data_IF_821743420416
#
_entry.id   IF_821743420416
#
_cell.length_a   1.000
_cell.length_b   1.000
_cell.length_c   1.000
_cell.angle_alpha   90.00
_cell.angle_beta   90.00
_cell.angle_gamma   90.00
#
_symmetry.space_group_name_H-M   'P 1'
#
loop_
_entity.id
_entity.type
_entity.pdbx_description
1 polymer ?
#
# COMPACT_ATOMS: atom_id res chain seq x y z
N UNK A 1 5.58 -12.52 24.02
CA UNK A 1 5.04 -12.41 22.85
C UNK A 1 5.22 -11.01 21.72
N UNK A 2 6.00 -11.81 20.88
CA UNK A 2 6.61 -11.06 19.56
C UNK A 2 6.14 -9.80 18.99
N UNK A 3 5.96 -8.62 18.78
CA UNK A 3 4.55 -8.02 18.11
C UNK A 3 5.85 -7.95 16.77
N UNK A 4 5.51 -8.29 15.62
CA UNK A 4 6.21 -8.32 14.87
C UNK A 4 5.84 -6.66 13.69
N UNK A 5 6.19 -5.39 14.50
CA UNK A 5 6.05 -4.72 13.24
C UNK A 5 6.88 -4.68 11.88
N UNK A 6 6.17 -5.02 10.98
CA UNK A 6 6.68 -5.18 9.41
C UNK A 6 7.20 -4.36 8.82
N UNK A 7 8.26 -3.31 9.82
CA UNK A 7 8.90 -2.04 9.16
C UNK A 7 9.58 -2.42 8.03
N UNK A 8 9.06 -1.48 7.18
CA UNK A 8 9.50 -1.45 5.64
C UNK A 8 10.88 -0.55 5.71
N UNK A 9 12.51 -0.89 5.54
CA UNK A 9 13.64 -0.40 5.86
C UNK A 9 13.56 0.30 4.72
N UNK A 10 13.47 1.22 4.47
CA UNK A 10 14.18 2.00 2.92
C UNK A 10 15.15 2.52 3.32
N UNK A 11 16.18 2.84 2.31
CA UNK A 11 17.81 3.83 2.65
C UNK A 11 17.25 5.06 3.25
N UNK A 12 18.06 5.86 3.64
CA UNK A 12 17.29 7.47 4.38
C UNK A 12 17.35 8.39 3.09
N UNK A 13 15.74 8.43 3.43
CA UNK A 13 15.11 9.54 2.06
C UNK A 13 15.48 10.81 2.49
N UNK A 14 15.86 11.78 1.66
CA UNK A 14 15.58 13.09 1.62
C UNK A 14 14.62 13.61 2.53
N UNK A 15 14.63 14.27 3.77
CA UNK A 15 13.47 14.49 4.36
C UNK A 15 12.20 15.60 3.20
N UNK A 16 12.75 16.26 2.27
CA UNK A 16 11.48 16.73 1.45
C UNK A 16 11.40 15.62 0.56
N UNK A 17 11.59 14.68 0.05
CA UNK A 17 10.93 13.41 -0.58
C UNK A 17 9.85 12.92 0.45
N UNK A 18 10.09 12.84 1.75
CA UNK A 18 9.10 12.06 2.58
C UNK A 18 8.07 12.73 2.69
N UNK A 19 8.56 13.98 3.28
CA UNK A 19 6.89 15.29 2.84
C UNK A 19 6.11 15.02 2.27
N UNK A 20 6.91 15.26 0.88
CA UNK A 20 6.22 15.09 -0.26
C UNK A 20 6.12 13.88 -0.53
N UNK A 21 5.94 12.94 -0.23
CA UNK A 21 5.24 11.36 -0.01
C UNK A 21 3.85 11.42 1.00
N UNK A 22 4.12 11.93 1.92
CA UNK A 22 3.07 11.82 3.33
C UNK A 22 2.32 13.27 2.52
N UNK A 23 2.54 13.85 2.18
CA UNK A 23 1.43 14.63 1.50
C UNK A 23 0.45 13.88 0.29
N UNK A 24 1.36 13.65 -0.52
CA UNK A 24 0.65 13.01 -1.72
C UNK A 24 -0.57 11.82 -1.24
N UNK A 25 -0.16 11.02 -0.61
CA UNK A 25 -0.58 9.82 0.39
C UNK A 25 -1.87 10.40 1.06
N UNK A 26 -1.98 11.62 2.00
CA UNK A 26 -2.90 12.24 2.65
C UNK A 26 -4.04 12.83 1.47
N UNK A 27 -3.22 13.55 0.83
CA UNK A 27 -4.38 14.35 -0.69
C UNK A 27 -5.03 12.71 -1.14
N UNK A 28 -4.79 11.34 -1.56
CA UNK A 28 -5.10 10.75 -1.91
C UNK A 28 -6.29 9.98 -1.02
N UNK A 29 -5.72 9.60 -0.05
CA UNK A 29 -6.57 9.63 0.96
C UNK A 29 -7.93 10.10 1.23
N UNK A 30 -8.17 11.55 1.16
CA UNK A 30 -9.16 12.51 1.73
C UNK A 30 -9.96 12.46 0.43
N UNK A 31 -9.27 12.58 -0.69
CA UNK A 31 -10.24 13.22 -1.72
C UNK A 31 -10.31 12.15 -2.77
N UNK A 32 -10.05 10.96 -2.86
CA UNK A 32 -10.76 9.47 -3.50
C UNK A 32 -12.52 10.19 -3.79
N UNK A 33 -12.97 10.46 -2.63
CA UNK A 33 -14.89 9.71 -2.91
C UNK A 33 -15.27 11.11 -2.83
N UNK A 34 -14.57 12.59 -3.48
CA UNK A 34 -14.60 14.05 -3.00
C UNK A 34 -14.93 13.83 -4.77
N UNK A 35 -16.22 15.11 -4.89
CA UNK A 35 -16.17 15.88 -6.02
C UNK A 35 -14.89 16.65 -6.53
N UNK A 36 -14.49 16.23 -8.07
CA UNK A 36 -13.20 17.18 -8.73
C UNK A 36 -12.82 18.69 -8.09
N UNK A 37 -14.58 18.97 -7.65
CA UNK A 37 -14.80 20.78 -7.63
C UNK A 37 -14.46 21.11 -6.61
N UNK A 38 -14.39 20.20 -5.51
CA UNK A 38 -14.24 20.77 -4.49
C UNK A 38 -12.70 20.33 -3.65
N UNK A 39 -12.20 19.13 -4.34
CA UNK A 39 -10.85 18.59 -3.76
C UNK A 39 -9.78 19.94 -4.08
N UNK A 40 -10.20 20.73 -4.32
CA UNK A 40 -9.05 22.34 -4.59
C UNK A 40 -9.04 22.80 -3.14
N UNK A 41 -10.53 23.11 -2.77
CA UNK A 41 -10.37 24.15 -1.58
C UNK A 41 -10.23 22.64 -0.18
N UNK A 42 -10.32 21.60 -0.69
CA UNK A 42 -10.01 20.35 0.76
C UNK A 42 -8.40 20.43 0.94
N UNK A 43 -7.79 20.53 -0.41
CA UNK A 43 -6.52 20.35 -0.44
C UNK A 43 -5.69 21.51 0.60
N UNK A 44 -6.23 22.27 0.29
CA UNK A 44 -5.45 23.53 0.31
C UNK A 44 -5.73 23.88 2.17
N UNK A 45 -6.70 23.27 2.76
CA UNK A 45 -6.93 22.89 4.22
C UNK A 45 -5.85 21.56 4.93
N UNK A 46 -5.94 20.66 3.90
CA UNK A 46 -5.40 19.41 4.46
C UNK A 46 -3.50 20.28 4.36
N UNK A 47 -3.09 21.31 3.44
CA UNK A 47 -1.65 21.49 3.33
C UNK A 47 -1.50 22.67 3.35
N UNK A 48 -1.83 23.32 4.73
CA UNK A 48 -1.58 24.45 4.64
C UNK A 48 -0.81 25.01 4.35
N UNK A 49 0.66 24.81 5.10
CA UNK A 49 1.72 25.12 4.96
C UNK A 49 2.73 24.47 3.83
N UNK A 50 2.34 23.63 3.04
CA UNK A 50 3.55 23.21 1.81
C UNK A 50 3.73 23.96 0.88
N UNK A 51 4.79 23.81 0.20
CA UNK A 51 5.15 24.98 -0.81
C UNK A 51 5.08 24.92 -1.98
N UNK A 52 4.62 23.27 -2.47
CA UNK A 52 4.70 22.86 -3.26
C UNK A 52 2.93 22.39 -3.60
N UNK A 53 2.32 23.11 -2.71
CA UNK A 53 1.05 22.41 -2.78
C UNK A 53 -0.22 22.25 -4.50
N UNK A 54 -0.06 23.13 -4.94
CA UNK A 54 -0.59 23.14 -6.36
C UNK A 54 0.22 22.43 -7.17
N UNK A 55 1.21 22.28 -6.71
CA UNK A 55 2.18 20.95 -7.97
C UNK A 55 1.40 19.50 -7.31
N UNK A 56 1.24 19.77 -5.97
CA UNK A 56 1.08 18.48 -5.32
C UNK A 56 -0.40 17.96 -5.57
N UNK A 57 -1.42 19.12 -5.50
CA UNK A 57 -2.65 18.67 -6.09
C UNK A 57 -2.95 18.16 -7.39
N UNK A 58 -2.37 19.11 -8.24
CA UNK A 58 -1.95 18.65 -9.92
C UNK A 58 -2.03 16.95 -10.12
N UNK A 59 -1.01 16.62 -9.46
CA UNK A 59 -0.19 15.28 -9.18
C UNK A 59 -1.64 14.04 -8.65
N UNK A 60 -1.55 14.43 -7.51
CA UNK A 60 -3.27 13.59 -6.82
C UNK A 60 -4.25 14.06 -7.95
N UNK A 61 -4.63 15.16 -8.13
CA UNK A 61 -5.80 15.25 -9.36
C UNK A 61 -5.60 14.06 -10.68
N UNK A 62 -4.41 14.10 -11.09
CA UNK A 62 -3.64 13.28 -11.84
C UNK A 62 -3.87 11.82 -11.85
N UNK A 63 -3.32 11.14 -10.78
CA UNK A 63 -3.68 10.21 -10.10
C UNK A 63 -5.16 9.26 -9.59
N UNK A 64 -5.92 10.18 -9.71
CA UNK A 64 -7.76 10.68 -9.18
C UNK A 64 -8.21 10.32 -10.43
N UNK A 65 -7.81 10.77 -11.48
CA UNK A 65 -8.60 10.90 -12.65
C UNK A 65 -8.14 10.24 -13.85
N UNK A 66 -6.98 9.29 -13.43
CA UNK A 66 -6.55 8.48 -14.50
C UNK A 66 -7.56 6.69 -14.56
N UNK A 67 -7.55 7.05 -15.59
CA UNK A 67 -8.83 5.36 -16.06
C UNK A 67 -8.61 4.16 -15.33
N UNK A 68 -6.69 4.02 -15.63
CA UNK A 68 -6.47 2.78 -15.26
C UNK A 68 -6.38 2.52 -13.79
N UNK A 69 -7.00 3.70 -12.72
CA UNK A 69 -6.93 3.74 -11.57
C UNK A 69 -8.54 4.14 -10.56
N UNK A 70 -9.24 4.01 -11.87
CA UNK A 70 -10.99 4.06 -11.63
C UNK A 70 -11.21 3.07 -10.42
N UNK A 71 -10.78 1.47 -10.76
CA UNK A 71 -11.37 0.81 -9.78
C UNK A 71 -10.77 0.89 -8.24
N UNK A 72 -9.16 1.69 -8.00
CA UNK A 72 -8.46 1.83 -6.90
C UNK A 72 -9.20 3.29 -6.13
N UNK A 73 -9.57 3.91 -7.02
CA UNK A 73 -10.20 5.58 -6.35
C UNK A 73 -11.84 5.30 -6.70
N UNK A 74 -12.67 4.06 -7.25
CA UNK A 74 -13.81 4.15 -7.11
C UNK A 74 -14.62 4.30 -6.06
N UNK A 75 -15.81 4.60 -6.32
CA UNK A 75 -16.79 3.82 -5.25
C UNK A 75 -16.69 2.72 -4.81
N UNK A 76 -16.78 2.79 -3.01
CA UNK A 76 -16.79 1.21 -2.59
C UNK A 76 -15.24 0.97 -1.75
N UNK A 77 -14.37 1.90 -2.65
CA UNK A 77 -13.15 1.96 -2.29
C UNK A 77 -13.16 2.12 -0.42
N UNK A 78 -11.69 1.61 0.16
CA UNK A 78 -11.66 1.69 1.55
C UNK A 78 -10.19 2.57 1.67
N UNK A 79 -9.93 3.51 1.87
CA UNK A 79 -8.72 4.16 2.57
C UNK A 79 -8.51 3.79 4.22
N UNK A 80 -6.68 3.57 3.92
CA UNK A 80 -6.24 3.25 5.59
C UNK A 80 -6.77 2.56 6.09
N UNK A 81 -7.13 1.01 5.48
CA UNK A 81 -7.51 -0.25 5.81
C UNK A 81 -6.96 -0.26 7.37
N UNK A 82 -7.36 -0.59 8.64
CA UNK A 82 -6.44 -1.30 9.21
C UNK A 82 -6.58 -2.74 9.71
N UNK A 83 -5.30 -3.49 9.83
CA UNK A 83 -5.16 -5.01 9.68
C UNK A 83 -4.29 -5.31 10.77
N UNK A 84 -5.56 -6.07 11.55
CA UNK A 84 -4.84 -7.43 12.53
C UNK A 84 -5.19 -8.75 12.45
N UNK A 85 -4.36 -9.57 11.95
CA UNK A 85 -4.92 -11.00 11.91
C UNK A 85 -3.29 -11.98 12.11
N UNK A 86 -3.67 -13.21 12.42
CA UNK A 86 -2.98 -14.04 12.95
C UNK A 86 -2.11 -14.23 11.12
N UNK A 87 -1.31 -14.78 10.94
CA UNK A 87 0.02 -14.91 9.77
C UNK A 87 0.49 -16.22 9.94
N UNK A 88 0.22 -17.33 9.42
CA UNK A 88 0.11 -18.91 9.36
C UNK A 88 1.52 -18.96 8.60
N UNK A 89 1.83 -18.66 8.01
CA UNK A 89 3.52 -18.60 7.38
C UNK A 89 4.38 -17.89 8.15
N UNK A 90 4.17 -16.84 9.24
CA UNK A 90 4.81 -16.44 10.50
C UNK A 90 4.59 -16.98 11.29
N UNK A 91 4.20 -18.75 11.48
CA UNK A 91 3.67 -19.34 12.64
C UNK A 91 2.38 -19.11 13.36
N UNK A 92 1.88 -18.38 12.50
CA UNK A 92 0.49 -17.84 13.33
C UNK A 92 1.03 -16.83 14.41
N UNK A 93 1.92 -16.02 14.05
CA UNK A 93 2.47 -14.34 14.70
C UNK A 93 0.90 -13.91 14.17
N UNK A 94 0.99 -12.55 15.08
CA UNK A 94 -0.21 -11.48 14.47
C UNK A 94 0.52 -10.51 13.74
N UNK A 95 -0.04 -9.89 12.51
CA UNK A 95 0.52 -8.44 12.24
C UNK A 95 -0.31 -7.61 12.82
N UNK A 96 -0.02 -6.63 12.58
CA UNK A 96 -0.98 -5.41 12.41
C UNK A 96 0.54 -4.71 11.44
N UNK A 97 -0.70 -3.50 10.51
CA UNK A 97 -0.73 -3.35 9.59
C UNK A 97 -1.92 -2.30 9.00
N UNK A 98 -1.49 -1.13 7.94
CA UNK A 98 -2.36 -0.08 7.62
C UNK A 98 -2.51 -0.48 6.14
N UNK A 99 -3.66 -0.84 4.97
CA UNK A 99 -3.06 -0.79 3.84
C UNK A 99 -3.63 0.30 3.52
N UNK A 100 -3.03 1.35 2.71
CA UNK A 100 -3.19 2.75 2.45
C UNK A 100 -4.89 2.68 1.13
N UNK A 101 -5.02 1.64 0.42
CA UNK A 101 -6.41 1.21 -0.42
C UNK A 101 -6.97 -0.44 -0.17
N UNK A 102 -8.05 -0.50 0.16
CA UNK A 102 -8.61 -1.95 -0.35
C UNK A 102 -10.02 -1.48 -1.18
N UNK A 103 -9.86 -2.34 -1.58
CA UNK A 103 -10.83 -2.56 -3.00
C UNK A 103 -11.48 -4.14 -2.45
N UNK A 104 -12.97 -3.87 -2.27
CA UNK A 104 -13.54 -5.33 -2.07
C UNK A 104 -14.59 -5.27 -3.45
N UNK A 105 -14.34 -5.76 -4.35
CA UNK A 105 -15.20 -6.34 -5.11
C UNK A 105 -15.91 -7.52 -5.34
N UNK A 106 -16.86 -7.97 -6.21
CA UNK A 106 -17.63 -9.10 -5.71
C UNK A 106 -16.45 -10.26 -6.31
N UNK A 107 -15.66 -9.87 -7.30
CA UNK A 107 -14.32 -10.82 -8.18
C UNK A 107 -13.50 -11.32 -7.70
N UNK A 108 -12.78 -10.12 -6.86
CA UNK A 108 -11.50 -10.06 -6.30
C UNK A 108 -11.37 -9.63 -4.96
N UNK A 109 -10.58 -8.99 -4.31
CA UNK A 109 -10.27 -8.43 -2.80
C UNK A 109 -8.79 -7.67 -3.18
N UNK A 110 -8.99 -6.36 -3.34
CA UNK A 110 -7.24 -6.23 -4.12
C UNK A 110 -6.91 -5.34 -3.14
N UNK A 111 -5.74 -5.32 -2.22
CA UNK A 111 -5.29 -4.24 -1.11
C UNK A 111 -3.92 -3.74 -1.88
N UNK A 112 -3.78 -2.37 -2.29
CA UNK A 112 -2.69 -2.09 -2.64
C UNK A 112 -2.46 -0.57 -1.73
N UNK A 113 -0.95 -0.56 -1.38
CA UNK A 113 0.25 0.26 -0.74
C UNK A 113 0.64 1.18 -1.69
N UNK A 114 0.87 2.44 -1.36
CA UNK A 114 1.08 3.48 -2.09
C UNK A 114 2.51 3.82 -2.02
N UNK A 115 3.47 4.39 -3.16
CA UNK A 115 4.80 4.05 -2.91
C UNK A 115 5.40 5.58 -3.73
N UNK A 116 5.88 6.30 -3.13
CA UNK A 116 6.30 7.48 -3.28
C UNK A 116 7.19 7.45 -4.23
N UNK A 117 8.27 6.78 -4.27
CA UNK A 117 9.59 6.30 -5.01
C UNK A 117 10.09 7.02 -6.29
N UNK A 118 11.10 7.43 -6.25
CA UNK A 118 11.56 7.97 -7.42
C UNK A 118 12.07 7.21 -8.32
N UNK A 119 12.69 5.69 -7.93
CA UNK A 119 12.85 4.87 -8.71
C UNK A 119 11.77 4.14 -8.50
N UNK A 120 11.24 3.52 -9.65
CA UNK A 120 10.21 2.51 -10.09
C UNK A 120 11.09 1.51 -10.93
N UNK A 121 10.77 0.25 -10.21
CA UNK A 121 11.04 -1.17 -10.54
C UNK A 121 10.21 -1.37 -11.66
N UNK A 122 11.13 -1.69 -12.90
CA UNK A 122 10.38 -2.10 -14.20
C UNK A 122 9.35 -3.62 -13.87
N UNK A 123 9.98 -4.49 -13.01
CA UNK A 123 9.51 -5.79 -12.84
C UNK A 123 8.74 -6.03 -11.63
N UNK A 124 7.89 -6.66 -11.33
CA UNK A 124 7.82 -7.11 -9.59
C UNK A 124 8.63 -7.76 -9.07
N UNK A 125 9.47 -8.79 -9.48
CA UNK A 125 10.70 -9.36 -9.08
C UNK A 125 12.23 -8.85 -8.89
N UNK A 126 12.03 -7.13 -9.03
CA UNK A 126 12.61 -6.28 -8.34
C UNK A 126 12.36 -5.50 -7.73
N UNK A 127 11.54 -5.35 -7.21
CA UNK A 127 10.46 -4.88 -5.89
C UNK A 127 11.31 -5.49 -4.76
N UNK A 128 11.59 -3.91 -3.68
CA UNK A 128 12.55 -4.76 -2.49
C UNK A 128 11.67 -5.54 -1.55
N UNK A 129 12.59 -6.40 -1.39
CA UNK A 129 12.04 -7.58 -0.94
C UNK A 129 11.29 -7.06 1.09
N UNK A 130 11.56 -6.68 1.34
CA UNK A 130 10.64 -5.64 3.09
C UNK A 130 8.92 -5.34 2.26
N UNK A 131 9.16 -4.77 1.02
CA UNK A 131 7.62 -4.32 0.78
C UNK A 131 6.75 -5.18 -0.14
N UNK A 132 7.59 -6.39 -0.76
CA UNK A 132 7.12 -8.14 -0.87
C UNK A 132 6.88 -8.96 0.31
N UNK A 133 7.45 -8.61 1.52
CA UNK A 133 6.82 -9.16 2.39
C UNK A 133 5.59 -8.54 3.10
N UNK A 134 5.49 -7.47 3.34
CA UNK A 134 4.60 -6.56 3.85
C UNK A 134 3.48 -6.97 3.34
N UNK A 135 3.51 -6.49 1.54
CA UNK A 135 2.29 -7.12 0.65
C UNK A 135 1.89 -8.67 0.98
N UNK A 136 2.81 -9.55 0.72
CA UNK A 136 2.41 -11.16 1.17
C UNK A 136 1.68 -11.08 2.87
N UNK A 137 2.25 -10.76 3.33
CA UNK A 137 1.57 -10.46 4.84
C UNK A 137 0.19 -10.03 4.42
N UNK A 138 -0.10 -8.60 3.83
CA UNK A 138 -1.43 -8.43 3.92
C UNK A 138 -2.14 -9.45 2.99
N UNK A 139 -1.58 -10.32 1.85
CA UNK A 139 -2.32 -10.92 1.33
C UNK A 139 -2.83 -12.47 2.40
N UNK A 140 -2.08 -12.26 3.03
CA UNK A 140 -2.50 -13.52 4.00
C UNK A 140 -3.24 -13.24 5.32
N UNK A 141 -3.03 -12.43 5.20
CA UNK A 141 -4.57 -11.97 6.57
C UNK A 141 -5.79 -11.38 5.81
N UNK A 142 -5.86 -10.62 4.40
CA UNK A 142 -7.29 -10.92 3.84
C UNK A 142 -7.50 -12.44 3.33
N UNK A 143 -6.96 -13.33 3.02
CA UNK A 143 -7.32 -14.29 2.48
C UNK A 143 -8.36 -15.34 3.52
N UNK A 144 -7.66 -15.15 5.03
CA UNK A 144 -7.90 -15.66 6.29
C UNK A 144 -9.75 -14.78 6.51
N UNK A 145 -10.14 -13.42 6.01
CA UNK A 145 -10.99 -13.02 6.22
C UNK A 145 -12.19 -13.15 4.74
N UNK A 146 -11.65 -13.60 4.32
CA UNK A 146 -12.31 -13.31 2.23
C UNK A 146 -11.98 -14.78 1.96
N UNK A 147 -11.54 -15.75 2.79
CA UNK A 147 -11.83 -17.28 2.12
C UNK A 147 -12.38 -18.00 0.37
N UNK A 148 -13.35 -16.94 0.52
CA UNK A 148 -14.12 -17.44 -1.18
C UNK A 148 -13.97 -16.91 -2.28
N UNK A 149 -12.90 -15.56 -1.74
CA UNK A 149 -12.75 -14.42 -2.85
C UNK A 149 -11.16 -14.34 -3.15
N UNK A 150 -11.17 -14.46 -4.20
CA UNK A 150 -8.97 -14.36 -4.62
C UNK A 150 -8.86 -13.16 -4.08
N UNK A 151 -7.57 -13.07 -3.22
CA UNK A 151 -6.76 -11.49 -3.17
C UNK A 151 -5.66 -11.34 -3.68
N UNK A 152 -5.86 -10.29 -4.29
CA UNK A 152 -4.19 -9.73 -4.97
C UNK A 152 -4.31 -8.46 -4.31
N UNK A 153 -2.60 -8.39 -4.64
CA UNK A 153 -2.57 -6.94 -4.03
C UNK A 153 -1.71 -6.26 -5.45
N UNK A 154 -1.65 -5.25 -4.88
CA UNK A 154 -0.43 -4.41 -5.65
C UNK A 154 -0.16 -2.87 -5.34
N UNK A 155 0.91 -2.27 -5.91
CA UNK A 155 2.04 -1.20 -5.39
C UNK A 155 1.18 -0.24 -6.51
N UNK A 156 0.81 1.26 -5.36
CA UNK A 156 0.71 2.35 -6.84
C UNK A 156 1.86 3.30 -6.82
N UNK A 157 3.05 2.81 -7.69
CA UNK A 157 3.85 4.27 -7.75
C UNK A 157 3.37 5.38 -7.72
N UNK A 158 2.93 5.99 -7.40
CA UNK A 158 2.54 7.90 -6.93
C UNK A 158 3.48 8.01 -8.33
N UNK A 159 4.69 8.26 -8.22
CA UNK A 159 5.33 9.25 -9.41
C UNK A 159 5.08 9.39 -10.80
N UNK A 160 4.55 7.83 -11.07
CA UNK A 160 3.94 7.38 -12.58
C UNK A 160 2.56 6.94 -12.69
N UNK A 161 2.21 6.77 -11.64
CA UNK A 161 0.77 6.45 -11.56
C UNK A 161 1.18 4.75 -12.04
N UNK A 162 1.78 4.12 -12.30
CA UNK A 162 1.85 2.60 -12.61
C UNK A 162 1.36 1.99 -11.15
N UNK A 163 0.19 1.28 -11.68
CA UNK A 163 -0.44 0.16 -10.48
C UNK A 163 0.60 -1.32 -11.11
N UNK A 164 1.63 -1.72 -10.24
CA UNK A 164 1.85 -2.96 -10.47
C UNK A 164 1.15 -4.01 -9.32
N UNK A 165 0.21 -4.56 -9.89
CA UNK A 165 0.07 -6.02 -9.62
C UNK A 165 1.29 -7.12 -9.36
N UNK A 166 1.41 -7.35 -7.83
CA UNK A 166 2.13 -8.50 -7.68
C UNK A 166 1.47 -10.01 -7.35
N UNK A 167 2.37 -10.75 -8.31
CA UNK A 167 2.04 -12.22 -8.46
C UNK A 167 1.73 -12.75 -6.71
N UNK A 168 1.10 -13.07 -6.86
CA UNK A 168 0.77 -14.01 -5.62
C UNK A 168 1.71 -15.48 -4.76
N UNK A 169 2.37 -15.77 -5.70
CA UNK A 169 3.55 -16.48 -5.69
C UNK A 169 5.02 -15.82 -5.17
N UNK A 170 5.16 -14.91 -5.52
CA UNK A 170 6.35 -14.10 -5.02
C UNK A 170 6.07 -13.52 -4.23
N UNK A 171 4.69 -12.64 -3.28
CA UNK A 171 4.51 -11.97 -2.54
C UNK A 171 4.71 -13.33 -1.17
N UNK A 172 3.81 -14.36 -1.65
CA UNK A 172 3.72 -15.74 -0.36
C UNK A 172 5.62 -16.23 0.09
N UNK A 173 6.25 -16.25 -1.13
CA UNK A 173 7.60 -16.76 -1.10
C UNK A 173 8.35 -15.66 -0.26
N UNK A 174 8.39 -14.85 -0.29
CA UNK A 174 9.02 -13.47 0.10
C UNK A 174 8.51 -13.31 2.06
N UNK A 175 7.30 -14.14 2.19
CA UNK A 175 6.66 -14.14 3.88
C UNK A 175 7.51 -15.44 4.15
N UNK A 176 7.55 -16.52 3.55
CA UNK A 176 8.00 -17.70 4.03
C UNK A 176 9.46 -17.44 4.30
N UNK A 177 10.01 -16.73 3.40
CA UNK A 177 11.70 -16.32 3.58
C UNK A 177 11.39 -15.63 4.76
N UNK A 178 10.88 -14.60 5.24
CA UNK A 178 11.10 -14.20 6.66
C UNK A 178 11.05 -14.92 8.08
N UNK A 179 10.14 -15.93 7.24
CA UNK A 179 9.73 -16.98 8.51
C UNK A 179 10.95 -17.80 8.91
N UNK A 180 12.14 -17.94 8.21
CA UNK A 180 13.06 -18.47 7.70
C UNK A 180 14.29 -18.19 8.48
N UNK A 181 13.97 -16.94 8.79
CA UNK A 181 15.10 -15.52 9.57
C UNK A 181 15.18 -15.81 11.03
N UNK A 182 13.62 -15.96 11.24
CA UNK A 182 13.49 -15.93 13.31
C UNK A 182 14.27 -16.78 13.75
N UNK A 183 15.16 -16.74 14.54
CA UNK A 183 16.41 -17.25 15.07
C UNK A 183 15.22 -18.16 16.08
N UNK A 184 14.11 -17.73 16.49
CA UNK A 184 13.42 -18.92 17.26
C UNK A 184 12.61 -19.70 16.68
N UNK A 185 12.36 -19.91 15.30
CA UNK A 185 12.11 -21.02 14.74
C UNK A 185 13.24 -22.23 14.08
N UNK A 186 14.34 -21.41 13.87
CA UNK A 186 15.46 -22.44 13.74
C UNK A 186 16.24 -23.38 15.41
N UNK A 187 15.15 -23.42 15.87
CA UNK A 187 15.37 -24.57 16.77
C UNK A 187 14.58 -25.67 17.20
N UNK A 188 13.49 -25.74 16.72
CA UNK A 188 12.46 -26.68 16.31
C UNK A 188 12.74 -28.15 15.41
#
# INVERSE_FOLDING_TARGET
GGEHVLAGSGAPEDPEAKLRGEAIHRLLECLHDRDPAERAEIAARLLPDMPDREILLAEAAGLLDAPGLASVFGPGSLAEVEICAPVQELGGARILGRIDRLVVAAEEILAVDFKSNRAVPDAPESVPEGILRQMGAYRAALTALWPDRPVETAILWTRTGALMRLPAGLVAAAVARAADLDPARRRS
#
